data_IF_728449741829
#
_entry.id   IF_728449741829
#
_cell.length_a   1.000
_cell.length_b   1.000
_cell.length_c   1.000
_cell.angle_alpha   90.00
_cell.angle_beta   90.00
_cell.angle_gamma   90.00
#
_symmetry.space_group_name_H-M   'P 1'
#
loop_
_entity.id
_entity.type
_entity.pdbx_description
1 polymer ?
#
# COMPACT_ATOMS: atom_id res chain seq x y z
N UNK A 1 -12.03 5.07 -26.49
CA UNK A 1 -12.57 4.80 -24.90
C UNK A 1 -13.66 3.80 -25.02
N UNK A 2 -13.82 2.62 -24.72
CA UNK A 2 -14.94 1.88 -24.97
C UNK A 2 -15.34 1.91 -23.73
N UNK A 3 -16.90 2.60 -23.67
CA UNK A 3 -18.32 2.74 -22.72
C UNK A 3 -18.32 1.52 -22.32
N UNK A 4 -17.96 1.07 -20.65
CA UNK A 4 -18.34 0.02 -20.42
C UNK A 4 -19.58 -0.44 -20.77
N UNK A 5 -20.49 -1.60 -21.08
CA UNK A 5 -21.84 -2.39 -21.62
C UNK A 5 -22.24 -2.64 -20.53
N UNK A 6 -23.31 -2.75 -19.54
CA UNK A 6 -23.60 -3.07 -19.07
C UNK A 6 -24.70 -4.48 -19.44
N UNK A 7 -24.92 -4.61 -21.33
CA UNK A 7 -25.48 -5.45 -21.46
C UNK A 7 -24.34 -7.11 -21.99
N UNK A 8 -23.07 -6.75 -22.30
CA UNK A 8 -22.46 -7.83 -22.44
C UNK A 8 -22.36 -9.21 -22.02
N UNK A 9 -22.51 -10.52 -22.38
CA UNK A 9 -22.85 -11.63 -22.46
C UNK A 9 -21.53 -12.60 -21.70
N UNK A 10 -20.37 -11.78 -22.55
CA UNK A 10 -19.11 -12.34 -22.47
C UNK A 10 -18.26 -11.49 -21.17
N UNK A 11 -19.46 -10.99 -20.32
CA UNK A 11 -19.03 -10.18 -19.00
C UNK A 11 -18.92 -11.12 -17.86
N UNK A 12 -17.57 -11.42 -17.47
CA UNK A 12 -17.27 -12.04 -16.70
C UNK A 12 -17.30 -11.49 -15.35
N UNK A 13 -18.70 -11.70 -14.55
CA UNK A 13 -18.71 -10.22 -13.24
C UNK A 13 -17.36 -9.93 -12.69
N UNK A 14 -17.19 -9.03 -11.88
CA UNK A 14 -15.94 -8.92 -11.30
C UNK A 14 -15.84 -9.06 -10.04
N UNK A 15 -14.86 -9.48 -8.67
CA UNK A 15 -14.98 -9.47 -7.46
C UNK A 15 -15.78 -7.88 -7.11
N UNK A 16 -16.88 -8.26 -5.98
CA UNK A 16 -18.02 -6.73 -5.36
C UNK A 16 -16.61 -5.97 -5.20
N UNK A 17 -16.05 -4.62 -5.75
CA UNK A 17 -15.24 -3.52 -5.70
C UNK A 17 -16.18 -2.20 -5.51
N UNK A 18 -16.28 -1.92 -4.27
CA UNK A 18 -16.78 -0.72 -4.28
C UNK A 18 -15.45 0.60 -3.52
N UNK A 19 -15.00 1.48 -4.17
CA UNK A 19 -14.08 2.88 -3.73
C UNK A 19 -14.74 3.93 -2.98
N UNK A 20 -14.35 4.10 -1.96
CA UNK A 20 -14.67 5.68 -1.71
C UNK A 20 -13.60 6.48 -1.39
N UNK A 21 -12.96 7.52 -2.25
CA UNK A 21 -12.18 8.75 -1.78
C UNK A 21 -12.61 9.38 -0.29
N UNK A 22 -11.63 8.90 0.75
CA UNK A 22 -11.54 9.15 1.86
C UNK A 22 -10.93 10.37 2.30
N UNK A 23 -11.29 12.35 2.40
CA UNK A 23 -10.25 13.00 2.65
C UNK A 23 -9.88 12.86 4.34
N UNK A 24 -8.25 13.27 4.36
CA UNK A 24 -7.23 12.77 5.12
C UNK A 24 -6.59 14.24 5.72
N UNK A 25 -5.83 14.76 6.78
CA UNK A 25 -5.58 15.61 7.14
C UNK A 25 -3.46 15.53 6.67
N UNK A 26 -3.73 14.18 6.21
CA UNK A 26 -2.34 14.06 6.49
C UNK A 26 -1.29 14.61 4.95
N UNK A 27 -0.07 14.07 4.88
CA UNK A 27 0.41 14.45 3.29
C UNK A 27 0.28 13.81 2.23
N UNK A 28 -0.75 12.73 2.71
CA UNK A 28 -1.35 11.83 1.43
C UNK A 28 -1.29 12.20 0.28
N UNK A 29 -1.04 11.61 -1.03
CA UNK A 29 -1.31 12.63 -2.61
C UNK A 29 -2.79 12.67 -2.75
N UNK A 30 -2.34 13.48 -3.49
CA UNK A 30 -4.47 14.54 -3.29
C UNK A 30 -5.40 14.22 -2.59
N UNK A 31 -4.68 14.08 -1.06
CA UNK A 31 -5.38 14.50 0.34
C UNK A 31 -6.37 13.66 0.37
N UNK A 32 -5.91 12.41 -0.16
CA UNK A 32 -7.42 11.57 0.02
C UNK A 32 -6.58 10.40 0.28
N UNK A 33 -7.05 9.26 0.97
CA UNK A 33 -7.11 7.65 0.82
C UNK A 33 -8.49 6.84 0.31
N UNK A 34 -8.41 5.76 -0.38
CA UNK A 34 -9.15 4.98 -1.03
C UNK A 34 -9.44 4.04 0.21
N UNK A 35 -10.49 4.40 0.70
CA UNK A 35 -11.43 2.78 1.15
C UNK A 35 -11.92 2.11 0.11
N UNK A 36 -11.63 0.86 0.68
CA UNK A 36 -12.04 -0.51 -0.63
C UNK A 36 -13.39 -1.44 0.52
N UNK A 37 -14.10 -1.57 -0.01
CA UNK A 37 -15.13 -2.76 0.34
C UNK A 37 -15.23 -3.84 -0.96
N UNK A 38 -14.63 -5.15 -0.75
CA UNK A 38 -14.04 -6.20 -1.33
C UNK A 38 -14.75 -7.68 -0.76
N UNK A 39 -16.14 -8.40 -1.55
CA UNK A 39 -16.03 -9.26 -1.25
C UNK A 39 -16.03 -9.71 0.11
N UNK A 40 -16.68 -8.82 1.52
CA UNK A 40 -17.02 -8.41 2.79
C UNK A 40 -15.61 -7.98 3.49
N UNK A 41 -14.90 -7.21 3.13
CA UNK A 41 -13.99 -6.73 3.59
C UNK A 41 -13.84 -5.50 3.33
N UNK A 42 -14.07 -4.36 4.79
CA UNK A 42 -13.45 -2.81 4.65
C UNK A 42 -12.25 -2.95 4.67
N UNK A 43 -11.16 -2.17 4.02
CA UNK A 43 -10.27 -2.19 3.31
C UNK A 43 -9.49 -0.83 3.66
N UNK A 44 -8.34 -0.09 4.92
CA UNK A 44 -8.36 0.94 4.80
C UNK A 44 -9.21 2.36 4.87
N UNK A 45 -10.34 1.98 6.35
CA UNK A 45 -11.37 3.09 6.46
C UNK A 45 -10.30 4.32 7.17
N UNK A 46 -9.72 5.48 6.25
CA UNK A 46 -9.08 6.20 6.83
C UNK A 46 -9.74 7.28 7.67
N UNK A 47 -10.90 7.28 7.45
CA UNK A 47 -11.62 8.44 8.31
C UNK A 47 -13.13 8.15 7.81
N UNK A 48 -13.85 8.36 9.41
CA UNK A 48 -15.69 8.28 9.03
C UNK A 48 -16.09 9.33 8.03
N UNK A 49 -17.10 9.16 7.09
CA UNK A 49 -17.94 10.23 6.04
C UNK A 49 -18.84 9.30 5.79
N UNK A 50 -19.95 10.37 5.22
CA UNK A 50 -21.27 10.29 4.76
C UNK A 50 -21.28 8.99 3.57
N UNK A 51 -20.30 9.25 2.80
CA UNK A 51 -20.13 8.49 1.31
C UNK A 51 -20.04 6.92 1.78
N UNK A 52 -18.71 6.70 2.80
CA UNK A 52 -18.63 5.81 3.18
C UNK A 52 -19.09 5.05 3.90
N UNK A 53 -20.22 5.29 4.95
CA UNK A 53 -21.09 5.50 5.21
C UNK A 53 -22.61 4.58 4.25
N UNK A 54 -22.64 5.74 3.23
CA UNK A 54 -23.66 5.09 2.48
C UNK A 54 -23.27 3.84 1.76
N UNK A 55 -22.06 3.97 1.29
CA UNK A 55 -21.58 2.64 0.44
C UNK A 55 -21.74 1.57 1.53
N UNK A 56 -21.26 1.66 2.61
CA UNK A 56 -21.71 0.26 3.47
C UNK A 56 -22.94 0.17 3.76
N UNK A 57 -24.06 0.77 4.02
CA UNK A 57 -25.39 0.70 3.64
C UNK A 57 -26.27 0.04 2.49
N UNK A 58 -25.41 0.58 1.64
CA UNK A 58 -25.46 -0.53 0.31
C UNK A 58 -25.53 -2.18 0.07
N UNK A 59 -23.94 -2.49 1.09
CA UNK A 59 -24.06 -3.59 1.12
C UNK A 59 -24.17 -4.24 2.16
N UNK A 60 -24.97 -5.67 1.53
CA UNK A 60 -25.78 -6.91 2.41
C UNK A 60 -27.53 -6.28 2.44
N UNK A 61 -27.76 -5.33 1.57
CA UNK A 61 -29.40 -4.91 1.62
C UNK A 61 -29.90 -6.36 0.79
N UNK A 62 -31.17 -6.49 0.64
CA UNK A 62 -32.07 -7.37 0.73
C UNK A 62 -31.71 -7.45 -1.09
N UNK A 63 -31.41 -6.58 -1.81
CA UNK A 63 -31.12 -5.96 -3.36
C UNK A 63 -29.87 -5.97 -3.96
N UNK A 64 -29.16 -5.84 -2.24
CA UNK A 64 -27.35 -5.64 -2.85
C UNK A 64 -27.06 -7.58 -3.53
N UNK A 65 -26.08 -7.17 -5.03
CA UNK A 65 -25.53 -7.93 -5.38
C UNK A 65 -24.04 -8.48 -4.50
N UNK A 66 -24.09 -8.11 -3.13
CA UNK A 66 -22.22 -7.92 -2.57
C UNK A 66 -22.92 -8.04 -0.82
N UNK A 67 -22.30 -9.00 -0.40
CA UNK A 67 -21.96 -9.06 0.80
C UNK A 67 -21.87 -7.93 1.57
N UNK A 68 -22.26 -7.98 3.01
CA UNK A 68 -22.32 -6.99 4.00
C UNK A 68 -20.92 -7.08 4.58
N UNK A 69 -19.92 -5.85 4.82
CA UNK A 69 -18.91 -5.47 5.66
C UNK A 69 -18.59 -6.60 7.01
N UNK A 70 -17.66 -7.99 6.79
CA UNK A 70 -17.96 -9.09 7.80
C UNK A 70 -16.41 -8.73 8.60
N UNK A 71 -15.80 -8.25 8.22
CA UNK A 71 -14.08 -7.65 8.22
C UNK A 71 -13.91 -6.34 8.06
N UNK A 72 -12.77 -5.84 9.18
CA UNK A 72 -12.06 -4.38 8.65
C UNK A 72 -10.55 -4.72 8.95
N UNK A 73 -9.72 -4.62 7.55
CA UNK A 73 -8.51 -4.38 7.87
C UNK A 73 -7.43 -3.46 7.39
N UNK A 74 -6.31 -3.28 7.45
CA UNK A 74 -5.69 -2.25 6.65
C UNK A 74 -4.32 -2.75 6.36
N UNK A 75 -4.29 -2.06 4.97
CA UNK A 75 -2.99 -2.38 4.16
C UNK A 75 -1.58 -2.73 4.90
N UNK A 76 -1.75 -1.21 6.17
CA UNK A 76 -0.22 -1.36 7.12
C UNK A 76 -0.98 -0.05 7.81
N UNK A 77 -0.13 0.50 9.38
CA UNK A 77 -0.30 1.12 10.06
C UNK A 77 -0.04 2.55 10.12
N UNK A 78 0.23 3.04 8.61
CA UNK A 78 -0.11 4.74 8.83
C UNK A 78 -1.35 4.99 8.39
N UNK A 79 -0.75 6.45 9.55
CA UNK A 79 -2.40 7.47 10.01
C UNK A 79 -3.26 7.77 9.09
N UNK A 80 -2.88 7.71 7.89
CA UNK A 80 -4.00 7.90 6.69
C UNK A 80 -4.62 6.41 6.51
N UNK A 81 -4.44 5.50 6.58
CA UNK A 81 -5.07 4.17 6.70
C UNK A 81 -6.17 3.52 7.79
N UNK A 82 -5.67 4.16 8.92
CA UNK A 82 -6.01 3.68 10.37
C UNK A 82 -7.40 4.20 10.67
N UNK A 83 -7.24 5.42 10.52
CA UNK A 83 -8.39 7.05 11.42
C UNK A 83 -9.71 6.22 12.18
N UNK A 84 -10.36 5.66 10.88
CA UNK A 84 -12.05 5.26 11.40
C UNK A 84 -12.22 3.45 11.57
N UNK A 85 -10.93 2.84 11.38
CA UNK A 85 -11.07 1.23 11.86
C UNK A 85 -12.03 1.25 13.19
N UNK A 86 -11.94 1.95 14.16
CA UNK A 86 -12.41 2.07 15.63
C UNK A 86 -14.04 2.48 15.43
N UNK A 87 -14.20 3.17 14.50
CA UNK A 87 -15.53 3.44 14.44
C UNK A 87 -16.64 2.79 13.71
N UNK A 88 -15.70 2.30 12.51
CA UNK A 88 -16.82 1.24 11.54
C UNK A 88 -16.76 -0.02 12.08
N UNK A 89 -15.51 -0.60 13.04
CA UNK A 89 -15.92 -1.81 13.59
C UNK A 89 -17.11 -1.58 14.95
N UNK A 90 -17.35 -0.83 15.60
CA UNK A 90 -18.25 -0.20 16.25
C UNK A 90 -19.89 -0.03 15.79
N UNK A 91 -19.75 0.41 14.40
CA UNK A 91 -21.12 0.34 13.96
C UNK A 91 -20.95 -0.95 12.78
N UNK A 92 -20.50 -1.64 12.65
CA UNK A 92 -20.76 -2.89 11.75
C UNK A 92 -20.71 -4.06 12.68
N UNK A 93 -20.23 -4.30 13.38
CA UNK A 93 -19.38 -5.25 14.10
C UNK A 93 -18.78 -6.27 13.81
N UNK A 94 -17.97 -6.17 12.72
CA UNK A 94 -17.21 -6.60 12.40
C UNK A 94 -16.29 -7.09 12.71
N UNK A 95 -15.48 -7.97 12.12
CA UNK A 95 -14.08 -8.61 13.10
C UNK A 95 -12.89 -7.41 12.69
N UNK A 96 -12.25 -7.20 13.55
CA UNK A 96 -11.47 -6.32 13.12
C UNK A 96 -9.78 -7.27 12.91
N UNK A 97 -8.88 -7.02 12.26
CA UNK A 97 -8.11 -8.00 11.98
C UNK A 97 -6.81 -7.42 11.13
N UNK A 98 -5.74 -7.38 12.36
CA UNK A 98 -3.92 -7.06 11.82
C UNK A 98 -3.41 -8.26 11.59
N UNK A 99 -1.94 -7.45 10.92
CA UNK A 99 -1.03 -8.46 10.48
C UNK A 99 -0.64 -9.38 11.57
N UNK A 100 -0.10 -10.46 11.39
CA UNK A 100 0.61 -11.22 12.29
C UNK A 100 1.85 -10.72 12.88
N UNK A 101 2.17 -10.77 13.67
CA UNK A 101 3.50 -10.41 14.52
C UNK A 101 3.77 -8.70 14.49
N UNK A 102 2.20 -8.08 14.25
CA UNK A 102 2.41 -6.42 14.01
C UNK A 102 1.18 -5.85 15.16
N UNK A 103 0.29 -6.86 15.36
CA UNK A 103 -0.73 -6.31 16.30
C UNK A 103 -0.85 -4.83 16.97
N UNK A 104 0.68 -5.29 17.98
CA UNK A 104 0.79 -3.83 18.91
C UNK A 104 0.82 -2.84 18.12
N UNK A 105 1.91 -2.56 17.24
CA UNK A 105 1.79 -1.64 16.03
C UNK A 105 0.47 -1.21 15.55
N UNK A 106 0.04 -2.24 15.17
CA UNK A 106 -1.77 -1.68 14.55
C UNK A 106 -2.55 -1.05 15.87
N UNK A 107 -2.44 -1.51 16.71
CA UNK A 107 -3.31 -1.05 17.99
C UNK A 107 -3.13 0.39 18.58
N UNK A 108 -1.64 0.70 18.35
CA UNK A 108 -1.00 1.66 18.81
C UNK A 108 -1.51 3.04 17.53
N UNK A 109 -1.62 2.21 16.27
CA UNK A 109 -2.01 3.41 15.22
C UNK A 109 -3.57 3.56 15.22
N UNK A 110 -4.14 2.23 15.68
CA UNK A 110 -5.77 2.41 14.83
C UNK A 110 -6.47 3.08 15.93
N UNK A 111 -6.05 2.76 17.55
CA UNK A 111 -6.45 3.16 18.41
C UNK A 111 -7.26 1.86 19.24
N UNK A 112 -7.25 0.57 18.73
CA UNK A 112 -8.25 -0.59 19.04
C UNK A 112 -7.36 -2.01 18.77
N UNK A 113 -7.64 -2.46 19.37
CA UNK A 113 -6.69 -3.99 19.60
C UNK A 113 -7.64 -4.45 18.31
N UNK A 114 -6.99 -5.65 17.68
CA UNK A 114 -7.24 -6.31 16.61
C UNK A 114 -7.79 -7.61 17.60
N UNK A 115 -9.08 -8.26 16.91
CA UNK A 115 -9.56 -9.10 16.90
C UNK A 115 -9.31 -10.34 16.83
N UNK A 116 -8.65 -10.50 15.46
CA UNK A 116 -7.88 -11.59 15.18
C UNK A 116 -6.71 -10.87 14.48
N UNK A 117 -5.78 -11.83 14.23
CA UNK A 117 -4.09 -12.05 13.32
C UNK A 117 -4.64 -12.84 12.12
N UNK A 118 -3.89 -11.89 10.82
CA UNK A 118 -3.55 -13.20 9.66
C UNK A 118 -2.24 -13.11 8.95
N UNK A 119 -1.74 -13.95 8.60
CA UNK A 119 -0.48 -14.51 8.18
C UNK A 119 -0.52 -14.12 6.31
N UNK A 120 0.34 -13.42 5.82
CA UNK A 120 0.29 -13.57 3.93
C UNK A 120 0.34 -15.06 3.97
N UNK A 121 -0.68 -15.17 2.75
CA UNK A 121 -1.71 -16.25 1.98
C UNK A 121 -2.60 -16.42 2.64
N UNK A 122 -3.52 -16.02 3.86
CA UNK A 122 -4.21 -17.04 4.42
C UNK A 122 -5.72 -16.09 4.23
N UNK A 123 -6.72 -16.48 4.64
CA UNK A 123 -8.58 -15.58 4.43
C UNK A 123 -8.29 -14.74 5.41
N UNK A 124 -8.57 -13.40 4.99
CA UNK A 124 -9.05 -12.30 6.23
C UNK A 124 -10.45 -12.93 7.07
N UNK A 125 -10.27 -13.10 7.84
CA UNK A 125 -11.32 -13.55 8.88
C UNK A 125 -12.45 -14.96 7.82
N UNK A 126 -13.46 -14.42 8.09
CA UNK A 126 -14.64 -15.11 7.36
C UNK A 126 -15.12 -14.81 6.17
N UNK A 127 -14.00 -13.81 5.38
CA UNK A 127 -14.76 -13.48 4.41
C UNK A 127 -14.04 -14.29 2.79
N UNK A 128 -13.90 -13.25 1.50
CA UNK A 128 -13.23 -14.38 0.17
C UNK A 128 -11.96 -14.22 0.19
N UNK A 129 -11.57 -12.83 0.88
CA UNK A 129 -10.20 -12.13 0.42
C UNK A 129 -8.92 -12.68 1.20
N UNK A 130 -7.89 -12.62 0.59
CA UNK A 130 -6.81 -13.15 0.74
C UNK A 130 -5.48 -11.89 1.39
N UNK A 131 -4.95 -12.27 2.12
CA UNK A 131 -3.89 -11.26 2.44
C UNK A 131 -2.70 -11.90 1.49
N UNK A 132 -1.69 -11.10 1.51
CA UNK A 132 -0.76 -10.83 0.34
C UNK A 132 0.47 -10.12 1.02
N UNK A 133 1.53 -10.98 1.35
CA UNK A 133 2.80 -10.35 1.49
C UNK A 133 3.11 -8.99 0.62
N UNK A 134 3.27 -7.66 0.82
CA UNK A 134 3.77 -6.68 0.48
C UNK A 134 4.60 -5.71 1.14
N UNK A 135 5.80 -6.32 1.71
CA UNK A 135 6.66 -5.31 2.69
C UNK A 135 7.24 -4.46 1.57
N UNK A 136 7.59 -3.75 2.24
CA UNK A 136 8.79 -2.54 1.97
C UNK A 136 8.81 -0.87 1.68
N UNK A 137 7.00 -0.71 2.19
CA UNK A 137 6.68 0.49 2.16
C UNK A 137 6.72 0.69 4.06
N UNK A 138 5.86 -0.54 4.26
CA UNK A 138 6.14 -0.33 5.89
C UNK A 138 6.75 -1.78 5.95
N UNK A 139 6.82 -1.98 7.33
CA UNK A 139 7.12 -3.23 7.71
C UNK A 139 5.73 -4.59 8.22
N UNK A 140 4.69 -3.74 8.18
CA UNK A 140 3.65 -4.38 8.52
C UNK A 140 2.58 -5.04 7.30
N UNK A 141 3.60 -3.97 5.98
CA UNK A 141 2.40 -3.80 4.59
C UNK A 141 1.96 -5.12 4.48
N UNK A 142 1.02 -5.15 4.28
CA UNK A 142 -0.04 -6.43 3.47
C UNK A 142 -1.05 -5.46 2.35
N UNK A 143 -1.40 -6.08 1.34
CA UNK A 143 -2.13 -6.04 0.13
C UNK A 143 -3.56 -7.29 0.26
N UNK A 144 -4.78 -7.01 -0.42
CA UNK A 144 -5.61 -7.85 -0.22
C UNK A 144 -6.08 -8.33 -1.78
N UNK A 145 -6.24 -9.43 -1.98
CA UNK A 145 -6.74 -9.97 -3.05
C UNK A 145 -8.05 -10.60 -3.15
N UNK A 146 -8.49 -10.60 -3.80
CA UNK A 146 -10.36 -10.36 -4.30
C UNK A 146 -10.71 -11.50 -5.49
N UNK A 147 -11.28 -12.15 -5.64
CA UNK A 147 -11.67 -13.30 -7.32
C UNK A 147 -10.69 -13.80 -7.30
N UNK A 148 -10.65 -14.36 -8.85
CA UNK A 148 -9.50 -15.00 -9.41
C UNK A 148 -9.84 -17.02 -9.79
N UNK A 149 -8.64 -17.77 -10.43
CA UNK A 149 -8.95 -19.01 -10.83
C UNK A 149 -9.99 -19.82 -9.67
N UNK A 150 -11.53 -20.06 -10.20
CA UNK A 150 -12.13 -20.48 -8.96
C UNK A 150 -13.21 -19.93 -8.33
N UNK A 151 -13.69 -18.60 -8.30
CA UNK A 151 -14.09 -17.93 -8.14
C UNK A 151 -15.49 -17.71 -9.30
N UNK A 152 -16.57 -17.76 -8.89
CA UNK A 152 -17.31 -16.91 -9.92
C UNK A 152 -17.31 -15.94 -11.05
N UNK A 153 -16.36 -15.06 -10.60
CA UNK A 153 -15.76 -13.85 -11.24
C UNK A 153 -15.03 -14.49 -12.57
N UNK A 154 -14.00 -15.09 -12.12
CA UNK A 154 -12.65 -15.64 -13.15
C UNK A 154 -11.63 -14.40 -13.41
N UNK A 155 -12.20 -13.38 -12.37
CA UNK A 155 -10.69 -12.20 -12.94
C UNK A 155 -10.51 -11.97 -11.60
N UNK A 156 -9.30 -11.51 -11.21
CA UNK A 156 -8.57 -11.22 -9.48
C UNK A 156 -8.45 -9.23 -9.34
N UNK A 157 -8.48 -8.97 -8.64
CA UNK A 157 -8.02 -7.39 -8.22
C UNK A 157 -7.33 -8.14 -6.82
N UNK A 158 -6.29 -6.62 -6.95
CA UNK A 158 -5.57 -6.84 -5.51
C UNK A 158 -5.68 -5.27 -5.11
N UNK A 159 -6.19 -5.07 -3.90
CA UNK A 159 -6.17 -4.19 -2.78
C UNK A 159 -4.67 -3.63 -2.50
N UNK A 160 -3.93 -3.11 -3.58
CA UNK A 160 -2.56 -2.87 -3.12
C UNK A 160 -2.12 -1.80 -1.84
N UNK A 161 -3.52 -1.01 -1.46
CA UNK A 161 -2.19 0.20 -0.81
C UNK A 161 -1.67 0.84 -1.14
N UNK A 162 -0.51 1.08 -0.44
CA UNK A 162 0.36 1.66 -0.80
C UNK A 162 1.90 0.44 -1.11
N UNK A 163 1.54 -0.06 -2.00
CA UNK A 163 2.59 -0.58 -2.65
C UNK A 163 2.71 -0.08 -4.47
N UNK A 164 1.69 0.41 -4.75
CA UNK A 164 1.64 0.73 -6.10
C UNK A 164 0.42 1.69 -6.56
N UNK A 165 1.02 2.96 -7.26
CA UNK A 165 0.13 4.13 -7.68
C UNK A 165 0.05 4.50 -9.18
N UNK A 166 -0.86 4.74 -9.54
CA UNK A 166 -1.00 4.70 -11.43
C UNK A 166 -0.39 5.84 -11.97
N UNK A 167 0.25 7.14 -10.90
CA UNK A 167 0.53 8.19 -11.59
C UNK A 167 1.79 8.39 -9.97
N UNK A 168 2.95 9.31 -11.06
CA UNK A 168 4.00 9.59 -9.92
C UNK A 168 4.76 8.54 -9.12
N UNK A 169 4.48 8.41 -7.67
CA UNK A 169 5.75 7.00 -6.87
C UNK A 169 5.47 7.02 -5.58
N UNK A 170 5.64 5.82 -5.19
CA UNK A 170 5.31 5.58 -3.87
C UNK A 170 6.66 5.63 -2.70
N UNK A 171 6.86 6.86 -1.82
CA UNK A 171 7.69 6.90 -0.67
C UNK A 171 8.18 5.50 -0.18
N UNK A 172 9.59 4.95 -0.13
CA UNK A 172 10.19 4.26 0.49
C UNK A 172 10.68 4.62 1.48
N UNK A 173 10.89 4.81 2.45
CA UNK A 173 11.58 6.12 3.38
C UNK A 173 12.19 5.30 4.40
N UNK A 174 13.43 4.98 5.22
CA UNK A 174 13.73 4.40 6.37
C UNK A 174 13.07 5.45 7.76
N UNK A 175 12.95 4.91 8.98
CA UNK A 175 13.72 3.57 9.10
C UNK A 175 12.51 2.63 8.34
N UNK A 176 11.51 2.90 8.00
CA UNK A 176 10.26 2.05 8.43
C UNK A 176 10.24 0.97 6.61
N UNK A 177 10.54 1.64 6.33
CA UNK A 177 10.52 1.37 4.63
C UNK A 177 12.12 0.33 4.32
N UNK A 178 11.86 -0.62 3.57
CA UNK A 178 13.29 -1.52 2.97
C UNK A 178 12.89 -1.69 1.18
N UNK A 179 13.62 -0.90 1.01
CA UNK A 179 13.58 -1.07 -0.54
C UNK A 179 14.05 -2.22 -1.22
N UNK A 180 14.47 -3.31 -0.70
CA UNK A 180 14.85 -4.66 -1.32
C UNK A 180 13.66 -5.44 -1.10
N UNK A 181 12.97 -5.18 -0.14
CA UNK A 181 11.95 -6.06 0.10
C UNK A 181 10.11 -5.00 -0.97
N UNK A 182 10.63 -3.86 -0.80
CA UNK A 182 9.33 -3.10 -1.56
C UNK A 182 9.62 -3.63 -3.34
N UNK A 183 10.93 -3.70 -3.91
CA UNK A 183 11.00 -3.95 -5.25
C UNK A 183 10.89 -5.38 -5.24
N UNK A 184 10.83 -6.26 -4.34
CA UNK A 184 10.77 -7.77 -4.43
C UNK A 184 9.33 -7.77 -4.56
N UNK A 185 8.62 -7.08 -3.66
CA UNK A 185 6.68 -7.24 -3.66
C UNK A 185 6.59 -6.54 -5.03
N UNK A 186 7.02 -5.58 -5.79
CA UNK A 186 6.38 -5.00 -7.13
C UNK A 186 6.70 -6.27 -8.02
N UNK A 187 8.13 -6.88 -7.91
CA UNK A 187 8.14 -7.55 -8.77
C UNK A 187 7.21 -9.32 -8.47
N UNK A 188 6.65 -9.44 -7.34
CA UNK A 188 5.80 -10.20 -7.73
C UNK A 188 4.23 -9.98 -7.87
N UNK A 189 4.24 -8.92 -7.72
CA UNK A 189 2.49 -8.48 -7.97
C UNK A 189 2.57 -8.58 -9.43
N UNK A 190 3.33 -7.85 -9.56
CA UNK A 190 3.84 -7.70 -11.30
C UNK A 190 3.39 -8.82 -12.08
N UNK A 191 4.26 -10.31 -11.77
CA UNK A 191 3.98 -11.41 -12.08
C UNK A 191 2.99 -12.26 -12.00
N UNK A 192 2.10 -11.82 -10.59
CA UNK A 192 1.19 -12.53 -10.13
C UNK A 192 -0.57 -12.70 -11.13
N UNK A 193 -0.49 -11.54 -11.94
CA UNK A 193 -1.21 -11.77 -13.48
C UNK A 193 -2.58 -11.13 -13.13
N UNK A 194 -2.67 -10.32 -11.56
CA UNK A 194 -4.16 -9.78 -11.39
C UNK A 194 -4.38 -8.90 -12.56
N UNK A 195 -5.83 -8.69 -12.37
CA UNK A 195 -6.32 -7.79 -13.77
C UNK A 195 -6.52 -6.47 -13.56
N UNK A 196 -6.18 -5.98 -12.17
CA UNK A 196 -6.32 -4.53 -12.00
C UNK A 196 -5.76 -4.39 -10.38
N UNK A 197 -5.28 -3.62 -10.21
CA UNK A 197 -4.82 -2.83 -8.54
C UNK A 197 -5.48 -1.51 -8.14
N UNK A 198 -5.95 -1.92 -6.98
CA UNK A 198 -6.71 -0.61 -6.39
C UNK A 198 -5.55 -0.17 -5.27
N UNK A 199 -4.95 1.26 -5.81
CA UNK A 199 -3.89 2.21 -4.62
C UNK A 199 -4.74 2.54 -3.33
N UNK A 200 -3.49 2.59 -2.63
CA UNK A 200 -4.43 3.27 -1.00
C UNK A 200 -4.98 4.83 -2.06
N UNK A 201 -3.74 5.56 -3.28
CA UNK A 201 -4.34 6.59 -3.31
C UNK A 201 -4.41 6.88 -5.14
N UNK A 202 -5.07 7.70 -5.36
CA UNK A 202 -5.52 8.19 -7.09
C UNK A 202 -6.23 7.02 -7.31
N UNK A 203 -6.11 6.50 -9.06
CA UNK A 203 -7.19 5.84 -9.51
C UNK A 203 -6.89 4.46 -9.64
N UNK A 204 -7.58 3.83 -10.05
CA UNK A 204 -6.73 2.04 -9.92
C UNK A 204 -6.31 2.10 -11.51
N UNK A 205 -5.58 0.87 -10.97
CA UNK A 205 -4.23 0.52 -12.24
C UNK A 205 -5.03 -0.96 -13.41
N UNK A 206 -5.20 -0.35 -14.36
CA UNK A 206 -5.95 -1.31 -15.42
C UNK A 206 -4.61 -2.01 -15.59
N UNK A 207 -3.37 -1.84 -15.86
CA UNK A 207 -2.03 -2.50 -16.56
C UNK A 207 -1.33 -2.49 -15.32
N UNK A 208 -1.76 -3.66 -14.37
CA UNK A 208 -0.83 -3.77 -13.53
C UNK A 208 1.03 -4.30 -13.82
N UNK A 209 1.46 -5.07 -14.74
CA UNK A 209 2.81 -5.40 -15.48
C UNK A 209 3.65 -3.91 -15.25
N UNK A 210 2.55 -3.22 -16.78
CA UNK A 210 3.23 -1.78 -16.54
C UNK A 210 3.92 -0.82 -15.56
N UNK A 211 2.30 -0.80 -14.71
CA UNK A 211 2.92 0.28 -13.57
C UNK A 211 3.78 -0.47 -12.51
N UNK A 212 3.70 -1.95 -12.05
CA UNK A 212 4.72 -2.21 -11.75
C UNK A 212 6.25 -1.90 -12.24
N UNK A 213 6.45 -2.03 -13.13
CA UNK A 213 7.68 -2.04 -14.33
C UNK A 213 7.83 -0.50 -14.13
N UNK A 214 7.26 0.59 -14.65
CA UNK A 214 7.82 1.58 -14.07
C UNK A 214 7.81 2.31 -12.53
N UNK A 215 7.77 1.89 -11.84
CA UNK A 215 8.15 1.92 -10.21
C UNK A 215 9.26 1.24 -10.15
N UNK A 216 9.65 -0.08 -10.59
CA UNK A 216 10.86 -0.88 -10.37
C UNK A 216 12.00 0.28 -10.89
N UNK A 217 11.74 0.17 -12.31
CA UNK A 217 12.71 1.06 -13.30
C UNK A 217 13.20 2.85 -12.27
N UNK A 218 11.81 3.41 -12.01
CA UNK A 218 12.12 4.76 -11.11
C UNK A 218 12.71 4.33 -9.90
N UNK A 219 12.74 3.27 -9.20
CA UNK A 219 13.45 2.59 -7.91
C UNK A 219 15.04 2.53 -8.28
N UNK A 220 15.30 2.01 -9.20
CA UNK A 220 16.49 1.69 -10.33
C UNK A 220 17.61 2.60 -10.63
N UNK A 221 16.47 3.80 -11.23
CA UNK A 221 17.33 5.06 -11.68
C UNK A 221 17.45 5.81 -10.40
N UNK A 222 17.00 5.92 -9.40
CA UNK A 222 17.28 6.90 -8.51
C UNK A 222 18.42 5.85 -7.28
N UNK A 223 18.79 5.27 -7.61
CA UNK A 223 19.87 3.87 -7.35
C UNK A 223 20.72 4.53 -7.69
N UNK A 224 21.24 4.61 -9.47
CA UNK A 224 22.23 4.81 -10.18
C UNK A 224 22.62 6.10 -9.50
N UNK A 225 21.55 6.95 -9.42
CA UNK A 225 21.90 8.31 -8.73
C UNK A 225 22.41 8.46 -7.47
N UNK A 226 21.85 8.08 -6.47
CA UNK A 226 22.33 7.61 -5.17
C UNK A 226 24.39 7.13 -5.35
N UNK A 227 24.44 5.95 -6.03
CA UNK A 227 25.95 5.40 -6.50
C UNK A 227 26.68 6.66 -6.71
N UNK A 228 26.32 7.33 -7.97
CA UNK A 228 27.13 8.53 -8.86
C UNK A 228 27.15 9.15 -7.52
N UNK A 229 26.47 9.74 -6.77
CA UNK A 229 26.67 11.12 -5.86
C UNK A 229 28.19 10.19 -4.82
N UNK A 230 27.98 8.58 -4.05
CA UNK A 230 28.57 8.11 -3.44
C UNK A 230 29.82 7.83 -3.89
N UNK A 231 30.08 7.54 -5.12
CA UNK A 231 31.29 7.49 -5.83
C UNK A 231 32.17 8.62 -6.20
N UNK A 232 31.45 9.92 -6.28
CA UNK A 232 31.83 11.37 -6.38
C UNK A 232 32.09 11.35 -5.34
N UNK A 233 32.00 11.17 -3.70
CA UNK A 233 32.70 11.26 -2.60
C UNK A 233 31.98 12.20 -1.58
N UNK A 234 30.94 11.77 -1.67
CA UNK A 234 29.72 12.67 -0.85
C UNK A 234 30.10 11.53 0.42
N UNK A 235 30.16 12.77 1.25
CA UNK A 235 30.58 11.84 2.99
C UNK A 235 29.70 12.23 4.07
N UNK A 236 28.44 12.74 3.39
CA UNK A 236 26.92 12.69 4.44
C UNK A 236 26.09 12.78 3.29
N UNK A 237 24.99 12.38 3.89
CA UNK A 237 23.10 11.80 3.40
C UNK A 237 22.89 13.20 2.80
N UNK A 238 23.49 14.48 3.26
CA UNK A 238 22.81 15.61 2.49
C UNK A 238 23.28 16.09 1.63
N UNK A 239 24.78 15.32 1.27
CA UNK A 239 25.81 15.44 -0.38
C UNK A 239 25.20 14.46 -1.18
N UNK A 240 25.02 12.95 -0.80
CA UNK A 240 23.60 12.02 -1.34
C UNK A 240 22.76 12.48 -1.80
N UNK A 241 21.96 13.30 -1.01
CA UNK A 241 20.31 13.95 -1.57
C UNK A 241 20.63 15.23 -2.81
N UNK A 242 21.69 16.05 -2.61
CA UNK A 242 21.65 17.30 -3.39
C UNK A 242 22.54 16.23 -4.98
N UNK A 243 22.93 15.08 -4.59
CA UNK A 243 23.30 14.61 -5.96
C UNK A 243 22.54 13.69 -6.53
N UNK A 244 21.88 12.71 -5.62
CA UNK A 244 20.55 12.45 -6.26
C UNK A 244 19.53 12.90 -6.63
N UNK A 245 19.14 14.14 -6.55
CA UNK A 245 18.32 15.05 -6.73
C UNK A 245 18.62 16.54 -7.65
N UNK A 246 18.19 16.08 -8.73
CA UNK A 246 17.84 17.55 -9.70
C UNK A 246 17.28 18.97 -9.87
N UNK A 247 16.06 18.18 -9.12
CA UNK A 247 14.89 19.34 -8.73
C UNK A 247 15.08 19.93 -6.93
N UNK A 248 14.28 21.11 -7.12
CA UNK A 248 13.94 21.78 -5.80
C UNK A 248 12.90 20.93 -5.38
N UNK A 249 13.79 20.65 -3.53
CA UNK A 249 13.07 19.54 -3.02
C UNK A 249 12.10 20.50 -1.93
N UNK A 250 12.29 21.74 -2.23
CA UNK A 250 11.00 22.37 -1.26
C UNK A 250 9.94 22.10 -1.42
N UNK A 251 9.79 21.73 0.69
CA UNK A 251 8.46 21.02 1.15
C UNK A 251 8.44 19.62 1.21
N UNK A 252 9.51 18.62 0.35
CA UNK A 252 9.85 17.48 0.53
C UNK A 252 11.28 17.04 0.76
N UNK A 253 12.44 17.87 1.37
CA UNK A 253 13.38 17.51 1.70
C UNK A 253 13.74 16.53 2.44
N UNK A 254 12.75 16.39 3.83
CA UNK A 254 12.73 15.09 4.89
C UNK A 254 12.19 13.70 3.97
N UNK A 255 11.53 14.06 3.38
CA UNK A 255 10.78 12.53 2.61
C UNK A 255 11.72 12.21 1.97
N UNK A 256 12.73 13.43 0.86
CA UNK A 256 13.88 12.61 0.13
C UNK A 256 14.84 12.44 0.58
N UNK A 257 15.81 12.66 1.85
CA UNK A 257 16.13 12.51 2.79
C UNK A 257 16.22 11.03 3.58
N UNK A 258 14.88 11.02 3.84
CA UNK A 258 14.99 9.22 4.36
C UNK A 258 14.85 8.61 3.47
N UNK A 259 14.02 8.48 2.00
CA UNK A 259 14.29 7.93 0.76
C UNK A 259 15.67 7.33 0.52
N UNK A 260 16.67 8.35 0.19
CA UNK A 260 18.51 8.07 0.14
C UNK A 260 18.65 7.28 1.18
N UNK A 261 18.28 7.72 2.45
CA UNK A 261 18.84 6.71 3.55
C UNK A 261 18.47 5.08 2.95
N UNK A 262 16.84 4.85 2.96
CA UNK A 262 16.55 3.73 2.49
C UNK A 262 17.83 3.10 1.15
N UNK A 263 18.02 3.51 0.24
CA UNK A 263 18.87 3.26 -1.14
C UNK A 263 19.76 2.76 -0.08
N UNK A 264 20.74 4.04 0.76
CA UNK A 264 22.06 3.69 1.03
C UNK A 264 22.04 2.51 2.23
N UNK A 265 21.36 1.94 2.67
CA UNK A 265 21.06 0.65 3.61
C UNK A 265 20.84 -0.06 2.66
N UNK A 266 19.93 -0.36 1.96
CA UNK A 266 20.03 -1.46 0.67
C UNK A 266 21.75 -1.74 -0.02
N UNK A 267 22.32 -0.47 -0.30
CA UNK A 267 23.45 -0.34 -1.53
C UNK A 267 24.73 -0.99 -0.05
N UNK A 268 24.44 -0.43 1.26
CA UNK A 268 25.53 -1.23 2.13
C UNK A 268 25.29 -2.95 2.54
N UNK A 269 24.03 -3.20 2.89
CA UNK A 269 23.84 -4.45 3.02
C UNK A 269 23.66 -5.47 1.70
N UNK A 270 24.02 -5.10 0.54
CA UNK A 270 24.43 -5.66 -0.73
C UNK A 270 26.28 -5.43 -1.25
N UNK A 271 26.97 -4.90 -0.08
CA UNK A 271 27.97 -4.62 -0.35
C UNK A 271 28.53 -3.86 -1.30
N UNK A 272 28.06 -2.76 -2.03
CA UNK A 272 27.76 -2.02 -3.01
C UNK A 272 28.55 -0.61 -2.26
N UNK A 273 28.12 0.01 -0.65
CA UNK A 273 28.21 1.12 -0.11
C UNK A 273 29.15 0.31 1.06
N UNK A 274 29.90 2.02 1.28
CA UNK A 274 30.91 0.99 2.85
C UNK A 274 30.56 1.26 3.56
N UNK A 275 30.90 0.01 4.43
CA UNK A 275 30.09 0.32 5.88
C UNK A 275 29.98 0.89 7.07
N UNK A 276 30.78 1.99 6.93
CA UNK A 276 30.69 3.32 7.54
C UNK A 276 29.89 3.97 7.62
N UNK A 277 28.52 3.70 6.26
CA UNK A 277 27.18 4.46 5.98
C UNK A 277 26.29 4.01 6.84
N UNK A 278 26.40 2.46 7.55
CA UNK A 278 25.30 2.38 8.57
C UNK A 278 25.88 3.42 10.02
N UNK A 279 26.39 3.87 10.32
CA UNK A 279 27.11 4.88 11.65
C UNK A 279 26.85 6.25 11.49
N UNK A 280 26.61 6.24 9.75
CA UNK A 280 26.02 7.63 8.98
C UNK A 280 24.59 7.77 9.75
N UNK A 281 24.17 6.98 8.97
CA UNK A 281 22.57 6.78 9.22
C UNK A 281 22.27 6.60 10.36
N UNK A 282 22.58 5.72 11.10
CA UNK A 282 22.27 6.20 12.77
C UNK A 282 22.21 7.24 13.48
N UNK A 283 23.42 7.82 13.29
CA UNK A 283 23.62 9.14 13.68
C UNK A 283 22.58 10.25 13.14
N UNK A 284 21.78 9.70 12.24
CA UNK A 284 20.87 10.74 11.73
C UNK A 284 19.27 10.15 12.19
N UNK A 285 19.37 9.13 12.88
CA UNK A 285 18.07 8.78 12.95
C UNK A 285 17.19 7.67 12.30
N UNK A 286 17.77 7.30 11.35
CA UNK A 286 17.47 6.24 10.33
C UNK A 286 18.15 4.38 11.09
N UNK A 287 18.37 4.15 12.24
CA UNK A 287 18.84 3.06 13.23
C UNK A 287 17.50 2.31 12.96
#
# INVERSE_FOLDING_TARGET
MPVDDPEDPDRLEGPAVTRVEVPVDTRAPGGTTNAHLLDGLLADPAARTDALDAALAERGSEDADAPSVEAIAVTHAHPDHVGAVADYAALTDATVVARDDHADRFAAAAGVEPDETVAPGETVADTAVRAVDTPGHAPDHLAFAAGGPGTESGRSVLCCGDLAVAEGSVAVAAPEGDLAAYLASLERVRDAGYDRLLPGHGPPIDDPPAACERLIDHRLDRERDVIAALDGGASDLDAVVDGAYEKDLSGVRDLALATVAAHVEKLVAEGRADEAWRARLADRGFD
#
